data_IF_153305617182
#
_entry.id   IF_153305617182
#
_cell.length_a   1.000
_cell.length_b   1.000
_cell.length_c   1.000
_cell.angle_alpha   90.00
_cell.angle_beta   90.00
_cell.angle_gamma   90.00
#
_symmetry.space_group_name_H-M   'P 1'
#
loop_
_entity.id
_entity.type
_entity.pdbx_description
1 polymer ?
#
# COMPACT_ATOMS: atom_id res chain seq x y z
N UNK A 1 -44.52 53.29 65.99
CA UNK A 1 -44.81 51.71 66.21
C UNK A 1 -44.50 51.30 64.80
N UNK A 2 -43.24 50.84 64.31
CA UNK A 2 -42.43 49.86 64.98
C UNK A 2 -42.28 49.19 64.40
N UNK A 3 -41.64 48.47 63.46
CA UNK A 3 -40.81 47.48 63.45
C UNK A 3 -40.07 46.98 62.72
N UNK A 4 -38.57 46.68 62.84
CA UNK A 4 -37.72 46.26 62.17
C UNK A 4 -37.83 45.02 61.60
N UNK A 5 -37.30 44.29 60.13
CA UNK A 5 -36.84 43.18 60.18
C UNK A 5 -35.69 42.87 59.24
N UNK A 6 -35.31 42.41 60.33
CA UNK A 6 -33.65 42.22 59.83
C UNK A 6 -33.25 40.47 58.82
N UNK A 7 -32.44 41.21 58.15
CA UNK A 7 -31.53 39.84 57.76
C UNK A 7 -31.75 38.53 57.38
N UNK A 8 -31.61 38.15 55.61
CA UNK A 8 -30.68 36.92 55.86
C UNK A 8 -30.24 37.16 54.81
N UNK A 9 -28.73 37.18 54.31
CA UNK A 9 -27.52 37.34 53.08
C UNK A 9 -27.06 35.83 53.20
N UNK A 10 -27.65 34.92 52.29
CA UNK A 10 -27.35 33.51 52.17
C UNK A 10 -25.86 33.27 51.28
N UNK A 11 -24.43 33.27 52.26
CA UNK A 11 -23.47 33.34 51.58
C UNK A 11 -23.61 31.55 51.43
N UNK A 12 -23.53 31.25 49.84
CA UNK A 12 -23.54 30.54 49.35
C UNK A 12 -21.91 30.18 49.27
N UNK A 13 -21.06 29.20 50.26
CA UNK A 13 -19.68 28.38 50.44
C UNK A 13 -19.07 28.47 48.80
N UNK A 14 -18.75 28.38 47.94
CA UNK A 14 -17.92 27.65 46.62
C UNK A 14 -17.23 26.85 47.95
N UNK A 15 -17.41 25.44 47.40
CA UNK A 15 -17.03 23.80 47.92
C UNK A 15 -15.72 24.41 46.40
N UNK A 16 -14.41 24.20 46.93
CA UNK A 16 -13.31 24.01 46.02
C UNK A 16 -13.32 23.02 45.47
N UNK A 17 -14.02 22.46 44.33
CA UNK A 17 -14.43 20.91 43.41
C UNK A 17 -12.62 21.21 43.13
N UNK A 18 -11.66 20.42 43.50
CA UNK A 18 -10.47 19.31 43.15
C UNK A 18 -10.79 19.48 41.98
N UNK A 19 -9.79 19.83 40.67
CA UNK A 19 -10.04 19.21 39.14
C UNK A 19 -9.37 17.69 39.47
N UNK A 20 -10.27 16.70 39.30
CA UNK A 20 -10.57 15.44 39.10
C UNK A 20 -9.05 14.38 38.68
N UNK A 21 -7.77 14.37 38.84
CA UNK A 21 -6.69 14.13 37.74
C UNK A 21 -6.75 12.90 36.76
N UNK A 22 -7.74 12.67 36.56
CA UNK A 22 -8.39 11.33 36.00
C UNK A 22 -8.76 11.62 34.40
N UNK A 23 -8.45 12.38 34.03
CA UNK A 23 -8.02 13.38 32.56
C UNK A 23 -7.59 13.25 31.72
N UNK A 24 -6.51 12.75 32.39
CA UNK A 24 -4.71 12.80 31.59
C UNK A 24 -4.61 11.20 31.51
N UNK A 25 -5.40 10.18 31.56
CA UNK A 25 -4.77 8.91 31.25
C UNK A 25 -5.32 8.54 29.53
N UNK A 26 -6.32 9.42 29.38
CA UNK A 26 -6.70 8.86 27.86
C UNK A 26 -6.28 9.36 26.94
N UNK A 27 -4.83 9.78 26.97
CA UNK A 27 -4.23 10.44 25.96
C UNK A 27 -2.66 8.99 25.09
N UNK A 28 -2.69 8.15 26.01
CA UNK A 28 -1.93 7.05 26.80
C UNK A 28 -2.24 5.65 26.02
N UNK A 29 -3.07 5.71 25.11
CA UNK A 29 -3.86 4.79 24.84
C UNK A 29 -3.94 4.83 23.59
N UNK A 30 -2.10 5.49 22.94
CA UNK A 30 -1.87 5.06 21.46
C UNK A 30 -1.51 3.63 21.66
N UNK A 31 -2.94 3.05 20.86
CA UNK A 31 -3.41 1.92 20.35
C UNK A 31 -2.09 1.02 19.83
N UNK A 32 -1.81 -0.14 21.29
CA UNK A 32 -0.27 -0.83 21.21
C UNK A 32 -0.79 -1.82 19.83
N UNK A 33 -0.09 -1.92 18.56
CA UNK A 33 0.08 -2.32 17.56
C UNK A 33 0.12 -4.04 18.41
N UNK A 34 -1.03 -4.40 17.37
CA UNK A 34 -1.04 -6.54 17.43
C UNK A 34 -0.51 -7.08 17.30
N UNK A 35 0.24 -6.61 15.94
CA UNK A 35 0.50 -7.27 14.77
C UNK A 35 2.26 -6.57 14.91
N UNK A 36 3.48 -7.80 15.06
CA UNK A 36 4.53 -7.91 14.91
C UNK A 36 4.94 -8.10 12.99
N UNK A 37 5.60 -7.21 12.98
CA UNK A 37 6.17 -6.91 11.64
C UNK A 37 7.59 -6.98 11.51
N UNK A 38 8.01 -8.47 11.16
CA UNK A 38 9.84 -7.99 10.78
C UNK A 38 10.02 -6.33 10.09
N UNK A 39 10.87 -5.43 10.97
CA UNK A 39 11.04 -4.41 10.22
C UNK A 39 11.48 -3.98 8.82
N UNK A 40 12.67 -4.98 8.34
CA UNK A 40 12.87 -4.82 6.75
C UNK A 40 12.27 -6.19 6.19
N UNK A 41 12.17 -6.25 4.94
CA UNK A 41 11.42 -6.87 3.79
C UNK A 41 12.64 -7.61 3.27
N UNK A 42 12.21 -9.20 3.14
CA UNK A 42 13.18 -10.20 2.48
C UNK A 42 13.77 -9.50 1.54
N UNK A 43 13.28 -9.15 0.38
CA UNK A 43 13.34 -8.54 -0.70
C UNK A 43 12.70 -7.14 -0.87
N UNK A 44 13.38 -6.30 -2.01
CA UNK A 44 12.78 -5.10 -1.70
C UNK A 44 13.40 -3.82 -1.49
N UNK A 45 12.92 -2.73 -1.39
CA UNK A 45 13.35 -1.77 -0.69
C UNK A 45 13.26 -1.92 0.88
N UNK A 46 14.38 -1.40 1.48
CA UNK A 46 14.61 -1.55 2.59
C UNK A 46 14.29 -0.82 3.96
N UNK A 47 12.92 -0.60 3.66
CA UNK A 47 12.12 0.40 4.73
C UNK A 47 10.69 -0.57 4.91
N UNK A 48 10.27 0.06 6.51
CA UNK A 48 9.50 -0.18 7.07
C UNK A 48 8.29 -0.21 6.43
N UNK A 49 7.46 -1.25 6.84
CA UNK A 49 5.88 -1.07 6.02
C UNK A 49 5.06 -0.32 6.08
N UNK A 50 4.71 0.65 5.69
CA UNK A 50 3.29 1.68 5.76
C UNK A 50 2.54 1.67 6.24
N UNK A 51 2.39 2.69 7.27
CA UNK A 51 1.36 2.20 8.65
C UNK A 51 -0.24 2.12 7.62
N UNK A 52 -0.78 2.42 6.77
CA UNK A 52 -1.68 2.27 6.41
C UNK A 52 -2.03 1.07 6.09
N UNK A 53 -0.65 0.23 5.24
CA UNK A 53 -0.60 -1.28 5.35
C UNK A 53 -1.08 -2.09 6.42
N UNK A 54 -0.67 -1.94 7.84
CA UNK A 54 -0.43 -2.35 8.59
C UNK A 54 -2.04 -2.13 9.32
N UNK A 55 -2.64 -0.87 9.64
CA UNK A 55 -3.72 -0.96 9.93
C UNK A 55 -4.86 -1.72 9.11
N UNK A 56 -4.55 -2.23 7.72
CA UNK A 56 -5.46 -2.88 7.06
C UNK A 56 -5.43 -4.47 7.49
N UNK A 57 -4.01 -4.66 8.01
CA UNK A 57 -3.81 -6.28 8.56
C UNK A 57 -4.33 -6.38 9.65
N UNK A 58 -4.42 -5.01 11.04
CA UNK A 58 -4.69 -5.57 11.88
C UNK A 58 -6.10 -5.14 12.10
N UNK A 59 -6.81 -4.60 11.44
CA UNK A 59 -8.53 -5.16 11.19
C UNK A 59 -8.69 -6.00 10.64
N UNK A 60 -8.39 -6.93 9.85
CA UNK A 60 -7.96 -8.32 9.44
C UNK A 60 -7.89 -8.88 10.83
N UNK A 61 -7.11 -9.32 11.60
CA UNK A 61 -6.88 -9.91 13.05
C UNK A 61 -7.64 -9.64 13.80
N UNK A 62 -8.51 -8.56 13.91
CA UNK A 62 -9.69 -7.99 14.77
C UNK A 62 -10.71 -8.71 14.57
N UNK A 63 -10.87 -8.81 13.88
CA UNK A 63 -12.32 -9.54 13.20
C UNK A 63 -12.03 -11.03 12.95
N UNK A 64 -10.60 -11.62 12.19
CA UNK A 64 -10.29 -13.07 11.78
C UNK A 64 -9.62 -13.89 13.37
N UNK A 65 -9.11 -13.16 14.05
CA UNK A 65 -8.03 -13.71 14.87
C UNK A 65 -6.71 -14.11 14.52
N UNK A 66 -6.35 -15.08 14.36
CA UNK A 66 -5.17 -16.01 14.33
C UNK A 66 -5.05 -16.28 12.99
N UNK A 67 -6.01 -16.11 12.07
CA UNK A 67 -6.08 -16.65 10.63
C UNK A 67 -5.05 -15.55 9.74
N UNK A 68 -4.46 -16.23 8.78
CA UNK A 68 -3.78 -15.37 7.71
C UNK A 68 -5.00 -14.60 6.78
N UNK A 69 -4.51 -13.24 6.33
CA UNK A 69 -5.39 -12.51 5.50
C UNK A 69 -5.50 -13.48 3.62
N UNK A 70 -6.54 -12.82 3.29
CA UNK A 70 -6.47 -13.40 2.06
C UNK A 70 -5.32 -12.73 0.57
N UNK A 71 -4.88 -12.29 1.18
CA UNK A 71 -3.69 -11.40 0.71
C UNK A 71 -2.48 -12.46 0.53
N UNK A 72 -2.34 -13.06 2.05
CA UNK A 72 -1.00 -14.13 2.40
C UNK A 72 -0.48 -14.51 1.39
N UNK A 73 0.94 -14.62 0.94
CA UNK A 73 1.79 -15.10 0.17
C UNK A 73 2.24 -16.62 0.59
N UNK A 74 1.98 -17.70 -0.15
CA UNK A 74 2.53 -18.63 0.02
C UNK A 74 3.93 -18.80 -0.36
N UNK A 75 4.97 -19.10 0.59
CA UNK A 75 6.84 -18.53 0.43
C UNK A 75 6.62 -19.92 -1.24
N UNK A 76 7.10 -19.40 -2.12
CA UNK A 76 7.51 -20.29 -3.33
C UNK A 76 9.06 -19.89 -3.53
N UNK A 77 9.50 -21.24 -3.61
CA UNK A 77 10.60 -21.11 -3.81
C UNK A 77 11.34 -21.46 -4.84
N UNK A 78 10.98 -20.36 -6.24
CA UNK A 78 11.39 -20.77 -7.45
C UNK A 78 12.85 -20.30 -7.56
N UNK A 79 14.30 -20.67 -8.51
CA UNK A 79 14.97 -20.50 -8.58
C UNK A 79 15.27 -19.32 -9.35
N UNK A 80 13.86 -18.80 -10.13
CA UNK A 80 13.86 -17.90 -11.39
C UNK A 80 14.01 -16.73 -10.92
N UNK A 81 14.66 -15.69 -11.14
CA UNK A 81 14.64 -13.91 -11.64
C UNK A 81 13.53 -13.64 -11.92
N UNK A 82 12.60 -12.38 -11.17
CA UNK A 82 11.47 -11.58 -11.46
C UNK A 82 11.71 -9.84 -11.39
N UNK A 83 11.00 -9.70 -12.14
CA UNK A 83 10.30 -8.04 -12.26
C UNK A 83 9.09 -7.95 -12.11
N UNK A 84 8.74 -6.69 -11.77
CA UNK A 84 7.06 -6.47 -11.89
C UNK A 84 7.02 -5.14 -12.62
N UNK A 85 5.88 -5.23 -13.42
CA UNK A 85 5.66 -4.22 -13.99
C UNK A 85 4.24 -3.95 -13.82
N UNK A 86 3.71 -2.65 -14.07
CA UNK A 86 2.43 -2.20 -14.48
C UNK A 86 1.62 -2.14 -15.39
N UNK A 87 0.69 -1.86 -15.79
CA UNK A 87 -0.21 -1.63 -17.20
C UNK A 87 0.27 -0.90 -17.91
N UNK A 88 1.04 0.09 -17.63
CA UNK A 88 1.97 0.81 -18.48
C UNK A 88 3.05 0.39 -19.03
N UNK A 89 4.02 -0.57 -18.40
CA UNK A 89 4.89 -1.15 -18.99
C UNK A 89 6.13 -0.55 -17.92
N UNK A 90 5.92 0.25 -16.92
CA UNK A 90 6.53 0.86 -15.93
C UNK A 90 7.35 -0.46 -15.19
N UNK A 91 8.53 -0.09 -14.82
CA UNK A 91 9.13 -1.44 -13.36
C UNK A 91 8.70 -0.90 -12.40
N UNK A 92 8.04 -2.03 -11.20
CA UNK A 92 7.69 -1.22 -9.89
C UNK A 92 8.69 -2.53 -8.86
N UNK A 93 8.95 -1.54 -7.75
CA UNK A 93 9.38 -2.26 -6.94
C UNK A 93 8.24 -3.24 -6.17
N UNK A 94 8.35 -4.55 -5.55
CA UNK A 94 7.87 -5.41 -4.92
C UNK A 94 8.81 -5.74 -3.89
N UNK A 95 8.22 -5.54 -2.23
CA UNK A 95 8.76 -6.28 -1.28
C UNK A 95 7.74 -7.28 -0.56
N UNK A 96 8.77 -7.89 0.29
CA UNK A 96 7.98 -9.11 0.82
C UNK A 96 8.85 -9.14 2.68
N UNK A 97 7.47 -9.03 3.22
CA UNK A 97 7.42 -8.96 4.90
C UNK A 97 6.97 -9.90 5.05
N UNK A 98 7.56 -10.56 6.46
CA UNK A 98 7.23 -11.46 7.57
C UNK A 98 6.26 -10.45 8.67
N UNK A 99 5.32 -11.03 8.60
CA UNK A 99 4.20 -10.52 9.80
C UNK A 99 4.36 -12.27 10.88
N UNK A 100 5.18 -11.92 11.95
CA UNK A 100 4.76 -12.83 13.26
C UNK A 100 4.56 -12.71 13.82
N UNK A 101 3.21 -12.15 14.37
CA UNK A 101 1.70 -11.80 15.14
C UNK A 101 0.86 -11.72 14.80
N UNK A 102 -0.17 -11.86 14.70
CA UNK A 102 -0.69 -12.56 16.04
C UNK A 102 -0.52 -14.24 15.62
N UNK A 103 -0.69 -14.48 13.93
CA UNK A 103 0.00 -15.84 13.41
C UNK A 103 1.39 -15.27 12.54
N UNK A 104 2.11 -16.36 11.94
CA UNK A 104 3.34 -16.17 10.79
C UNK A 104 3.16 -16.55 9.58
N UNK A 105 3.13 -15.13 8.38
CA UNK A 105 3.19 -15.43 7.29
C UNK A 105 3.56 -14.54 6.45
N UNK A 106 3.72 -14.58 5.18
CA UNK A 106 4.29 -13.56 4.55
C UNK A 106 2.88 -12.92 3.80
N UNK A 107 3.37 -11.44 3.65
CA UNK A 107 2.48 -10.66 2.62
C UNK A 107 3.67 -10.09 1.34
N UNK A 108 3.10 -9.16 -0.13
CA UNK A 108 3.79 -8.69 -0.74
C UNK A 108 3.24 -7.38 -0.65
N UNK A 109 4.28 -6.23 -0.76
CA UNK A 109 3.70 -5.03 -0.87
C UNK A 109 4.29 -4.47 -2.14
N UNK A 110 3.66 -3.68 -3.03
CA UNK A 110 3.64 -3.16 -4.42
C UNK A 110 4.06 -1.63 -4.09
N UNK A 111 4.99 -1.42 -4.78
CA UNK A 111 5.64 -0.09 -4.18
C UNK A 111 5.55 1.02 -5.95
N UNK A 112 4.57 1.76 -5.74
CA UNK A 112 4.84 2.64 -6.94
C UNK A 112 5.05 4.04 -7.06
N UNK A 113 5.75 5.06 -7.45
CA UNK A 113 5.86 6.22 -7.40
C UNK A 113 4.43 7.45 -7.90
N UNK A 114 3.37 6.46 -8.59
CA UNK A 114 2.26 7.31 -8.78
C UNK A 114 1.09 6.87 -8.21
N UNK A 115 0.97 5.88 -7.24
CA UNK A 115 -0.34 5.77 -6.05
C UNK A 115 0.55 5.26 -4.23
N UNK A 116 -0.32 5.37 -3.85
CA UNK A 116 0.03 4.71 -2.50
C UNK A 116 0.78 2.87 -2.38
N UNK A 117 1.50 2.32 -1.67
CA UNK A 117 1.88 0.84 -1.43
C UNK A 117 0.59 0.40 -1.45
N UNK A 118 0.67 -0.70 -1.84
CA UNK A 118 -0.65 -1.62 -2.07
C UNK A 118 0.00 -2.88 -1.25
N UNK A 119 -0.84 -3.51 -0.42
CA UNK A 119 -1.51 -5.56 -0.18
C UNK A 119 -1.27 -5.99 -1.71
N UNK A 120 -0.75 -6.70 -1.84
CA UNK A 120 -0.77 -7.33 -3.19
C UNK A 120 -0.86 -8.67 -3.56
N UNK A 121 -1.77 -9.62 -4.13
CA UNK A 121 -1.85 -11.24 -3.89
C UNK A 121 -1.83 -11.58 -5.17
N UNK A 122 -0.87 -12.91 -5.61
CA UNK A 122 -0.54 -13.10 -6.60
C UNK A 122 -1.65 -14.33 -6.97
N UNK A 123 -2.49 -13.53 -7.92
CA UNK A 123 -3.20 -14.60 -8.96
C UNK A 123 -2.47 -15.40 -9.54
N UNK A 124 -2.49 -16.70 -9.89
CA UNK A 124 -2.14 -17.72 -10.42
C UNK A 124 -1.03 -18.37 -9.96
N UNK A 125 -0.63 -18.71 -9.07
CA UNK A 125 0.92 -18.90 -8.64
C UNK A 125 1.79 -19.60 -9.96
N UNK A 126 1.11 -20.44 -10.83
CA UNK A 126 2.42 -20.79 -11.73
C UNK A 126 1.50 -21.29 -13.04
N UNK A 127 2.10 -21.09 -14.06
CA UNK A 127 1.52 -21.17 -15.70
C UNK A 127 1.46 -21.16 -16.63
N UNK A 128 1.58 -19.67 -16.14
CA UNK A 128 1.51 -18.67 -17.89
C UNK A 128 2.98 -18.56 -18.27
N UNK A 129 2.38 -18.34 -19.70
CA UNK A 129 3.77 -18.01 -20.46
C UNK A 129 4.51 -16.21 -19.97
N UNK A 130 3.68 -16.02 -19.28
CA UNK A 130 4.06 -14.34 -18.88
C UNK A 130 4.12 -13.97 -17.60
N UNK A 131 3.68 -14.84 -16.88
CA UNK A 131 4.26 -14.60 -15.52
C UNK A 131 3.01 -15.13 -14.26
N UNK A 132 3.05 -14.41 -13.15
CA UNK A 132 1.95 -14.09 -12.15
C UNK A 132 1.43 -12.55 -11.98
N UNK A 133 0.47 -12.39 -12.31
CA UNK A 133 -0.70 -11.31 -12.32
C UNK A 133 -1.02 -11.15 -10.79
N UNK A 134 -0.50 -9.75 -10.37
CA UNK A 134 -0.92 -8.99 -9.45
C UNK A 134 -1.85 -8.17 -9.01
N UNK A 135 -2.58 -8.36 -7.79
CA UNK A 135 -3.75 -7.83 -7.19
C UNK A 135 -4.10 -6.76 -6.04
N UNK A 136 -4.51 -6.49 -5.77
CA UNK A 136 -4.69 -5.56 -4.89
C UNK A 136 -5.47 -5.74 -3.82
N UNK A 137 -5.25 -6.05 -2.91
CA UNK A 137 -6.09 -6.05 -1.55
C UNK A 137 -6.33 -4.75 -0.62
N UNK A 138 -7.51 -4.37 -0.40
CA UNK A 138 -8.05 -2.82 -0.08
C UNK A 138 -8.40 -3.22 1.57
N UNK A 139 -8.21 -4.45 2.24
CA UNK A 139 -8.60 -4.89 3.43
C UNK A 139 -10.06 -5.73 3.61
N UNK A 140 -10.83 -5.91 4.83
CA UNK A 140 -11.57 -6.78 4.82
C UNK A 140 -12.76 -6.07 4.23
N UNK A 141 -13.66 -5.00 4.45
CA UNK A 141 -14.52 -4.09 4.10
C UNK A 141 -14.66 -3.86 2.37
N UNK A 142 -13.33 -3.57 1.95
CA UNK A 142 -13.23 -3.46 0.32
C UNK A 142 -12.84 -4.52 -0.05
N UNK A 143 -12.13 -5.27 0.52
CA UNK A 143 -11.73 -6.54 -0.58
C UNK A 143 -10.61 -6.72 -1.74
N UNK A 144 -10.79 -7.32 -2.85
CA UNK A 144 -9.59 -7.38 -4.07
C UNK A 144 -10.10 -6.42 -4.80
N UNK A 145 -9.27 -5.44 -5.70
CA UNK A 145 -9.42 -4.49 -6.65
C UNK A 145 -10.48 -5.53 -7.83
N UNK A 146 -11.39 -5.08 -8.73
CA UNK A 146 -11.65 -5.08 -9.61
C UNK A 146 -10.53 -5.92 -11.15
N UNK A 147 -9.49 -5.14 -10.92
CA UNK A 147 -8.16 -5.42 -11.75
C UNK A 147 -6.97 -6.13 -11.18
N UNK A 148 -6.08 -6.82 -11.83
CA UNK A 148 -4.98 -6.99 -11.91
C UNK A 148 -4.42 -5.36 -12.00
N UNK A 149 -3.14 -5.16 -11.28
CA UNK A 149 -2.76 -3.81 -10.71
C UNK A 149 -1.26 -3.95 -11.51
N UNK A 150 -0.66 -5.52 -11.29
CA UNK A 150 0.44 -5.27 -11.72
C UNK A 150 1.09 -6.76 -12.30
N UNK A 151 2.19 -7.02 -12.64
CA UNK A 151 2.41 -8.34 -13.02
C UNK A 151 3.91 -8.52 -12.78
N UNK A 152 4.14 -10.20 -12.26
CA UNK A 152 5.58 -10.35 -11.91
C UNK A 152 6.10 -11.41 -12.83
N UNK A 153 6.79 -10.73 -13.87
CA UNK A 153 7.66 -11.88 -14.70
C UNK A 153 8.66 -12.10 -14.33
N UNK A 154 8.55 -13.66 -14.63
CA UNK A 154 10.28 -14.67 -14.77
C UNK A 154 10.95 -15.29 -15.82
N UNK A 155 12.31 -15.23 -15.56
CA UNK A 155 12.62 -15.84 -16.13
C UNK A 155 14.14 -16.28 -15.41
N UNK A 156 15.18 -17.02 -16.20
CA UNK A 156 16.57 -17.42 -15.34
C UNK A 156 17.16 -16.70 -15.11
N UNK A 157 17.59 -15.52 -16.10
CA UNK A 157 18.19 -14.59 -15.77
C UNK A 157 17.52 -12.93 -15.83
N UNK A 158 17.75 -11.91 -15.45
CA UNK A 158 17.11 -10.86 -14.92
C UNK A 158 16.71 -9.98 -16.16
N UNK A 159 17.79 -10.21 -17.23
CA UNK A 159 18.15 -8.76 -18.23
C UNK A 159 17.27 -9.49 -19.54
N UNK A 160 16.82 -11.37 -19.10
CA UNK A 160 16.39 -11.68 -20.48
C UNK A 160 14.32 -11.56 -19.93
N UNK A 161 14.40 -10.76 -18.66
CA UNK A 161 12.96 -10.66 -18.54
C UNK A 161 12.31 -9.17 -18.99
N UNK A 162 11.26 -9.57 -20.11
CA UNK A 162 10.87 -8.05 -20.94
C UNK A 162 9.53 -7.80 -20.53
N UNK A 163 9.00 -7.14 -20.66
CA UNK A 163 7.85 -6.67 -20.33
C UNK A 163 6.78 -6.43 -21.79
N UNK A 164 5.95 -6.80 -22.20
CA UNK A 164 5.11 -7.13 -23.07
C UNK A 164 3.19 -6.40 -23.26
N UNK A 165 3.16 -5.53 -23.96
CA UNK A 165 1.61 -4.66 -23.45
C UNK A 165 0.50 -6.08 -23.45
N UNK A 166 0.60 -7.09 -24.46
CA UNK A 166 -0.17 -8.19 -24.66
C UNK A 166 -0.56 -9.20 -23.56
N UNK A 167 0.23 -9.43 -22.89
CA UNK A 167 0.17 -9.80 -21.29
C UNK A 167 -1.24 -9.77 -21.30
N UNK A 168 -1.71 -8.38 -21.15
CA UNK A 168 -3.04 -7.51 -20.80
C UNK A 168 -4.02 -8.33 -21.46
N UNK A 169 -4.05 -8.49 -22.91
CA UNK A 169 -5.22 -9.26 -23.70
C UNK A 169 -5.33 -11.07 -22.90
N UNK A 170 -4.41 -11.51 -22.17
CA UNK A 170 -5.18 -12.46 -21.89
C UNK A 170 -6.21 -12.33 -20.96
N UNK A 171 -7.48 -13.28 -22.03
CA UNK A 171 -8.53 -13.10 -20.67
C UNK A 171 -8.14 -13.65 -19.07
N UNK A 172 -7.85 -13.26 -17.87
CA UNK A 172 -7.30 -13.64 -16.67
C UNK A 172 -9.14 -14.10 -16.25
N UNK A 173 -9.81 -15.58 -16.05
CA UNK A 173 -10.58 -16.03 -15.93
C UNK A 173 -11.06 -15.27 -14.72
N UNK A 174 -12.23 -14.47 -14.96
CA UNK A 174 -13.02 -13.85 -14.11
C UNK A 174 -12.48 -13.64 -12.55
N UNK A 175 -12.42 -13.09 -12.02
CA UNK A 175 -11.97 -12.33 -10.86
C UNK A 175 -13.68 -12.40 -10.83
N UNK A 176 -13.76 -13.40 -9.29
CA UNK A 176 -15.19 -13.97 -9.73
C UNK A 176 -16.19 -12.85 -9.62
N UNK A 177 -17.09 -12.80 -10.40
CA UNK A 177 -18.11 -12.24 -10.94
C UNK A 177 -18.49 -10.78 -10.25
N UNK A 178 -18.51 -11.86 -8.51
CA UNK A 178 -18.93 -11.43 -7.58
C UNK A 178 -17.12 -10.68 -7.01
N UNK A 179 -16.91 -9.22 -7.22
CA UNK A 179 -16.38 -8.74 -6.01
C UNK A 179 -17.28 -8.65 -4.77
N UNK A 180 -17.97 -9.52 -4.24
CA UNK A 180 -18.32 -9.87 -2.83
C UNK A 180 -16.81 -10.35 -2.45
N UNK A 181 -16.36 -10.18 -2.21
CA UNK A 181 -15.65 -10.72 -0.47
C UNK A 181 -16.03 -11.63 -0.08
N UNK A 182 -15.38 -12.71 0.05
CA UNK A 182 -16.25 -13.77 0.60
C UNK A 182 -17.66 -13.92 0.96
N UNK A 183 -18.81 -13.86 0.06
CA UNK A 183 -19.77 -14.72 0.74
C UNK A 183 -19.37 -15.79 1.62
N UNK A 184 -20.07 -15.02 3.09
CA UNK A 184 -19.75 -15.80 4.11
C UNK A 184 -20.82 -16.93 3.51
N UNK A 185 -20.26 -18.04 3.72
CA UNK A 185 -21.46 -19.37 3.32
C UNK A 185 -22.21 -19.05 4.20
N UNK A 186 -23.26 -19.05 4.07
CA UNK A 186 -24.26 -18.82 5.43
C UNK A 186 -24.26 -20.11 6.11
N UNK A 187 -24.14 -19.86 7.35
CA UNK A 187 -24.21 -21.05 8.15
C UNK A 187 -25.55 -22.05 8.37
N UNK A 188 -25.65 -22.49 7.78
CA UNK A 188 -26.43 -23.18 7.34
C UNK A 188 -26.43 -23.66 8.84
N UNK A 189 -27.35 -22.86 9.70
CA UNK A 189 -27.82 -23.69 10.81
C UNK A 189 -28.83 -24.78 10.70
N UNK A 190 -27.73 -25.97 10.19
CA UNK A 190 -28.55 -27.29 10.56
C UNK A 190 -28.76 -27.49 11.83
N UNK A 191 -30.00 -26.62 12.47
CA UNK A 191 -31.33 -27.41 13.08
C UNK A 191 -31.98 -28.20 12.51
N UNK A 192 -31.57 -29.28 12.67
CA UNK A 192 -32.58 -30.78 12.58
C UNK A 192 -32.50 -31.34 13.25
N UNK A 193 -33.57 -31.62 14.12
CA UNK A 193 -33.60 -32.79 15.08
C UNK A 193 -32.36 -34.48 15.33
N UNK A 194 -32.01 -34.96 15.38
CA UNK A 194 -31.54 -36.02 15.23
C UNK A 194 -32.55 -37.23 15.79
N UNK A 195 -33.17 -38.13 14.77
CA UNK A 195 -34.20 -38.88 15.27
C UNK A 195 -32.89 -40.15 15.35
N UNK A 196 -33.66 -40.72 16.64
CA UNK A 196 -32.70 -42.03 16.88
C UNK A 196 -32.99 -43.05 16.17
N UNK A 197 -31.70 -43.30 15.08
CA UNK A 197 -31.47 -44.95 14.48
C UNK A 197 -31.29 -45.86 15.22
N UNK A 198 -32.44 -46.92 15.49
CA UNK A 198 -32.49 -48.08 15.95
C UNK A 198 -31.20 -48.95 15.47
N UNK A 199 -30.53 -49.64 16.02
CA UNK A 199 -30.03 -50.57 16.18
C UNK A 199 -30.50 -52.20 15.70
N UNK A 200 -30.92 -52.22 14.60
CA UNK A 200 -30.86 -53.41 14.56
C UNK A 200 -29.51 -54.60 13.94
N UNK A 201 -29.79 -55.69 14.90
CA UNK A 201 -28.87 -56.71 15.55
C UNK A 201 -29.39 -57.54 14.36
N UNK A 202 -28.55 -58.66 14.15
CA UNK A 202 -28.46 -60.00 13.59
C UNK A 202 -28.46 -60.15 12.03
N UNK A 203 -27.72 -60.55 11.87
CA UNK A 203 -27.02 -62.12 10.73
C UNK A 203 -26.10 -62.09 10.35
N UNK A 204 -24.84 -62.92 11.03
CA UNK A 204 -24.68 -64.33 10.21
C UNK A 204 -23.88 -64.80 9.22
N UNK A 205 -22.44 -65.10 9.57
CA UNK A 205 -21.99 -65.96 9.97
C UNK A 205 -22.38 -67.49 9.28
N UNK A 206 -21.54 -67.59 8.01
CA UNK A 206 -21.03 -68.84 7.84
C UNK A 206 -20.65 -69.18 6.17
N UNK A 207 -19.34 -69.35 5.93
CA UNK A 207 -18.78 -70.28 5.05
C UNK A 207 -17.28 -69.91 4.88
N UNK A 208 -16.54 -70.89 5.76
CA UNK A 208 -15.49 -72.04 5.40
C UNK A 208 -14.80 -71.78 3.98
N UNK A 209 -13.69 -72.01 4.85
CA UNK A 209 -12.19 -73.32 3.94
C UNK A 209 -11.45 -72.26 2.60
N UNK A 210 -10.13 -72.43 2.82
CA UNK A 210 -8.76 -72.51 2.56
C UNK A 210 -9.19 -73.48 2.46
N UNK A 211 -7.95 -74.91 1.22
CA UNK A 211 -6.32 -74.41 1.48
C UNK A 211 -5.56 -74.30 0.26
N UNK A 212 -4.49 -73.80 0.47
CA UNK A 212 -3.20 -74.56 -0.13
C UNK A 212 -2.79 -74.65 -1.63
N UNK A 213 -1.52 -74.36 -1.91
CA UNK A 213 -0.49 -74.73 -2.33
C UNK A 213 0.50 -73.83 -3.40
N UNK A 214 1.71 -73.88 -2.89
CA UNK A 214 3.03 -73.74 -4.09
C UNK A 214 3.93 -72.68 -3.32
N UNK A 215 5.01 -73.04 -2.55
CA UNK A 215 6.30 -73.29 -2.58
C UNK A 215 7.43 -72.85 -3.06
N UNK A 216 8.48 -72.41 -1.78
CA UNK A 216 9.49 -71.57 -2.46
C UNK A 216 10.46 -72.27 -3.55
N UNK A 217 11.36 -71.38 -3.87
CA UNK A 217 12.60 -71.32 -4.41
C UNK A 217 14.00 -69.85 -3.90
N UNK A 218 14.14 -70.08 -2.67
CA UNK A 218 15.76 -70.10 -2.88
C UNK A 218 16.80 -69.00 -3.61
N UNK A 219 17.28 -68.45 -2.35
CA UNK A 219 18.66 -67.87 -2.06
C UNK A 219 19.77 -67.69 -3.64
N UNK A 220 21.04 -66.80 -3.16
CA UNK A 220 21.23 -66.84 -2.25
C UNK A 220 21.89 -65.20 -2.03
N UNK A 221 22.51 -65.01 -0.60
CA UNK A 221 23.43 -63.91 -0.33
C UNK A 221 24.97 -63.90 -0.25
N UNK A 222 25.49 -62.64 -0.43
CA UNK A 222 26.80 -62.73 -0.15
C UNK A 222 26.76 -61.34 0.82
N UNK A 223 27.46 -60.87 2.02
CA UNK A 223 28.76 -61.14 2.78
C UNK A 223 29.89 -60.42 2.28
N UNK A 224 30.58 -59.46 3.35
CA UNK A 224 31.12 -59.40 4.15
C UNK A 224 31.44 -58.04 4.97
N UNK A 225 31.31 -57.98 6.86
CA UNK A 225 32.28 -58.84 7.28
C UNK A 225 33.70 -57.16 7.25
N UNK A 226 33.59 -56.48 8.66
CA UNK A 226 34.33 -56.89 9.72
C UNK A 226 34.39 -55.52 10.19
N UNK A 227 34.80 -54.93 11.42
CA UNK A 227 34.90 -55.85 12.31
C UNK A 227 34.50 -54.60 14.13
N UNK A 228 34.15 -55.00 14.94
CA UNK A 228 34.31 -54.67 16.22
C UNK A 228 35.69 -54.01 16.77
N UNK A 229 35.32 -53.64 17.91
CA UNK A 229 34.82 -53.76 19.39
C UNK A 229 35.12 -52.57 20.07
N UNK A 230 34.37 -51.90 21.28
CA UNK A 230 35.18 -51.76 22.78
C UNK A 230 34.63 -50.42 23.04
N UNK A 231 33.48 -50.39 23.96
CA UNK A 231 33.26 -49.96 25.69
C UNK A 231 34.35 -48.26 25.79
N UNK A 232 33.02 -47.81 26.61
CA UNK A 232 32.42 -48.27 27.90
C UNK A 232 32.88 -46.58 28.59
N UNK A 233 32.07 -46.38 29.48
CA UNK A 233 31.94 -45.94 30.58
C UNK A 233 32.35 -44.49 31.13
N UNK A 234 32.11 -44.06 32.32
CA UNK A 234 31.51 -42.68 32.58
C UNK A 234 32.37 -41.72 32.81
N UNK A 235 32.15 -40.24 32.69
CA UNK A 235 32.28 -39.19 33.43
C UNK A 235 31.27 -37.82 33.62
N UNK A 236 31.31 -37.25 34.70
CA UNK A 236 31.09 -36.38 34.87
C UNK A 236 32.19 -35.27 34.72
N UNK A 237 31.90 -33.34 34.46
CA UNK A 237 32.56 -32.96 34.83
C UNK A 237 32.71 -31.62 34.66
N UNK A 238 31.43 -30.63 34.70
CA UNK A 238 32.20 -29.07 34.93
C UNK A 238 33.24 -28.48 34.57
N UNK A 239 32.80 -27.58 33.46
CA UNK A 239 33.38 -26.13 33.55
C UNK A 239 33.13 -25.05 32.96
N UNK A 240 33.04 -23.85 33.88
CA UNK A 240 32.83 -22.71 33.84
C UNK A 240 33.22 -22.32 32.74
N UNK A 241 32.94 -21.03 31.74
CA UNK A 241 34.06 -19.87 31.35
C UNK A 241 33.06 -18.66 30.92
N UNK A 242 32.91 -18.03 31.76
CA UNK A 242 32.89 -16.80 31.87
C UNK A 242 34.22 -15.81 31.07
N UNK A 243 34.01 -14.70 29.96
CA UNK A 243 34.73 -13.89 29.29
C UNK A 243 33.97 -13.15 28.57
N UNK A 244 33.89 -12.14 27.90
CA UNK A 244 34.51 -10.59 28.64
C UNK A 244 34.19 -9.63 28.42
N UNK A 245 33.70 -8.43 29.24
CA UNK A 245 33.73 -7.36 28.89
C UNK A 245 34.93 -6.44 28.55
N UNK A 246 34.97 -5.52 27.63
CA UNK A 246 35.76 -4.82 26.78
C UNK A 246 34.63 -3.51 26.43
N UNK A 247 34.85 -2.26 26.64
CA UNK A 247 35.53 -1.02 27.57
C UNK A 247 36.11 -0.37 26.21
N UNK A 248 36.01 0.37 26.04
CA UNK A 248 36.70 1.86 25.28
C UNK A 248 36.97 1.88 24.02
N UNK A 249 36.84 3.23 22.94
CA UNK A 249 36.58 4.67 23.21
C UNK A 249 36.73 5.56 22.16
N UNK A 250 35.86 6.13 21.56
CA UNK A 250 35.98 8.03 21.91
C UNK A 250 36.85 8.22 20.76
N UNK A 251 36.58 8.81 19.69
CA UNK A 251 37.42 9.49 18.75
C UNK A 251 36.35 10.21 17.66
N UNK A 252 36.40 11.74 18.49
CA UNK A 252 35.71 12.63 17.40
C UNK A 252 37.36 13.06 16.44
N UNK A 253 36.67 13.38 15.40
CA UNK A 253 37.04 14.22 14.60
C UNK A 253 36.26 15.24 13.65
N UNK A 254 36.13 16.61 13.69
CA UNK A 254 35.92 17.94 13.22
C UNK A 254 37.17 17.79 12.03
N UNK A 255 36.69 18.02 10.70
CA UNK A 255 37.69 18.75 9.69
C UNK A 255 36.77 19.88 9.11
N UNK A 256 37.10 21.20 9.28
CA UNK A 256 36.23 22.21 8.54
C UNK A 256 36.40 22.31 6.52
N UNK A 257 35.63 23.22 5.95
CA UNK A 257 35.97 23.57 5.19
C UNK A 257 37.48 23.66 4.20
N UNK A 258 37.30 23.75 2.66
CA UNK A 258 37.90 25.00 1.92
C UNK A 258 36.78 25.17 0.78
N UNK A 259 37.34 26.27 0.36
CA UNK A 259 36.93 26.94 -0.67
C UNK A 259 37.88 27.01 -2.07
N UNK A 260 37.32 27.11 -3.45
CA UNK A 260 37.85 28.00 -4.27
C UNK A 260 37.83 27.72 -5.79
N UNK A 261 37.35 28.03 -6.28
CA UNK A 261 37.60 28.62 -7.66
C UNK A 261 38.34 27.68 -8.88
N UNK A 262 37.28 27.55 -9.84
CA UNK A 262 37.94 28.32 -11.09
C UNK A 262 39.35 27.98 -11.98
N UNK A 263 39.12 27.61 -13.66
CA UNK A 263 39.97 27.51 -14.46
C UNK A 263 39.63 27.22 -15.55
N UNK A 264 39.21 28.52 -16.51
CA UNK A 264 38.79 28.49 -17.60
C UNK A 264 39.52 27.80 -19.10
N UNK A 265 39.41 27.68 -20.09
CA UNK A 265 39.59 27.28 -21.05
C UNK A 265 40.30 25.99 -22.13
N UNK A 266 40.51 25.69 -23.49
CA UNK A 266 39.73 26.37 -24.57
C UNK A 266 39.55 25.39 -25.81
N UNK A 267 38.78 25.57 -26.99
CA UNK A 267 38.72 25.65 -28.95
C UNK A 267 39.77 24.69 -29.33
N UNK A 268 38.71 23.96 -29.94
CA UNK A 268 39.48 23.45 -31.74
C UNK A 268 38.22 22.82 -32.18
N UNK A 269 38.01 22.22 -33.07
CA UNK A 269 38.11 23.42 -34.90
C UNK A 269 36.62 23.23 -35.67
N UNK A 270 36.22 24.00 -36.33
CA UNK A 270 35.84 24.18 -37.67
C UNK A 270 35.58 22.58 -38.90
N UNK A 271 34.45 23.07 -39.14
CA UNK A 271 33.90 22.93 -40.47
C UNK A 271 33.25 23.92 -41.16
N UNK A 272 33.52 24.38 -42.58
CA UNK A 272 32.60 25.16 -43.10
C UNK A 272 32.16 24.77 -44.33
N UNK A 273 31.20 25.22 -44.75
CA UNK A 273 30.04 25.18 -46.09
C UNK A 273 29.39 26.11 -46.18
N UNK A 274 29.30 26.89 -47.54
CA UNK A 274 29.29 28.54 -47.44
C UNK A 274 28.04 28.26 -48.75
N UNK A 275 27.66 29.75 -49.07
CA UNK A 275 26.43 29.73 -50.44
C UNK A 275 24.90 29.49 -49.70
N UNK A 276 24.31 30.69 -50.26
CA UNK A 276 24.23 31.99 -51.66
C UNK A 276 23.40 32.83 -50.84
N UNK A 277 23.80 33.62 -51.53
CA UNK A 277 23.01 35.39 -51.17
C UNK A 277 21.74 35.15 -51.93
N UNK A 278 20.97 36.14 -51.27
CA UNK A 278 20.42 36.90 -52.17
C UNK A 278 19.42 38.14 -51.72
N UNK A 279 19.62 39.61 -51.93
CA UNK A 279 19.35 40.71 -51.12
C UNK A 279 17.64 40.87 -51.37
N UNK A 280 17.60 41.40 -50.27
CA UNK A 280 16.49 42.39 -50.21
C UNK A 280 16.37 43.46 -49.25
N UNK A 281 16.02 44.45 -49.71
CA UNK A 281 16.18 46.09 -49.07
C UNK A 281 15.54 46.07 -48.14
N UNK A 282 16.10 47.21 -46.96
CA UNK A 282 15.90 48.33 -46.35
C UNK A 282 14.03 48.25 -45.60
N UNK A 283 13.40 48.21 -45.07
CA UNK A 283 12.23 48.40 -43.95
C UNK A 283 12.67 48.78 -42.81
N UNK A 284 13.14 49.94 -42.13
CA UNK A 284 13.36 50.44 -40.72
C UNK A 284 12.33 49.83 -40.45
N UNK A 285 11.64 49.01 -39.56
CA UNK A 285 10.25 48.94 -38.45
C UNK A 285 11.09 49.09 -36.92
N UNK A 286 11.49 49.98 -36.47
CA UNK A 286 11.36 50.08 -35.02
C UNK A 286 11.09 48.87 -33.90
N UNK A 287 12.29 48.79 -33.63
CA UNK A 287 11.81 47.67 -32.27
C UNK A 287 11.54 48.19 -31.48
N UNK A 288 9.92 47.05 -31.22
CA UNK A 288 8.69 46.74 -30.18
C UNK A 288 9.67 45.42 -29.62
N UNK A 289 10.16 45.70 -28.59
CA UNK A 289 10.04 43.92 -27.79
C UNK A 289 8.93 43.91 -27.53
N UNK A 290 8.86 42.14 -28.25
CA UNK A 290 7.97 41.32 -27.62
C UNK A 290 8.03 40.87 -26.53
N UNK A 291 6.81 41.96 -26.05
CA UNK A 291 6.37 41.60 -24.47
C UNK A 291 6.52 40.36 -24.10
N UNK A 292 7.08 39.40 -23.75
CA UNK A 292 7.02 38.09 -23.20
C UNK A 292 5.76 37.39 -22.89
N UNK A 293 4.71 37.17 -23.58
CA UNK A 293 3.04 36.94 -23.56
C UNK A 293 3.45 35.76 -22.40
N UNK A 294 4.01 36.06 -21.22
CA UNK A 294 3.54 35.21 -20.09
C UNK A 294 2.30 34.04 -20.47
N UNK A 295 2.49 33.12 -21.56
CA UNK A 295 1.30 32.19 -21.23
C UNK A 295 0.89 31.47 -20.27
N UNK A 296 -0.29 32.15 -19.08
CA UNK A 296 -0.47 31.70 -18.10
C UNK A 296 -1.49 30.25 -18.20
N UNK A 297 -0.52 29.23 -17.70
CA UNK A 297 -1.26 27.52 -17.73
C UNK A 297 -2.93 28.05 -17.41
N UNK A 298 -3.08 27.04 -18.35
CA UNK A 298 -4.96 27.41 -18.36
C UNK A 298 -4.78 26.43 -16.90
N UNK A 299 -5.76 26.53 -16.24
CA UNK A 299 -6.44 26.06 -15.19
C UNK A 299 -7.79 24.64 -14.67
N UNK A 300 -7.96 23.81 -14.80
CA UNK A 300 -9.07 23.11 -15.04
C UNK A 300 -9.14 22.25 -13.33
N UNK A 301 -10.63 22.78 -12.79
CA UNK A 301 -10.81 21.41 -12.13
C UNK A 301 -11.57 19.79 -12.08
N UNK A 302 -11.19 19.15 -11.54
CA UNK A 302 -12.09 17.65 -11.73
C UNK A 302 -12.42 17.39 -10.20
N UNK A 303 -13.42 17.35 -10.50
CA UNK A 303 -14.19 16.94 -9.79
C UNK A 303 -14.64 15.06 -9.66
N UNK A 304 -14.60 14.17 -8.80
CA UNK A 304 -13.81 13.12 -8.78
C UNK A 304 -14.70 12.41 -7.56
N UNK A 305 -16.05 11.38 -8.15
CA UNK A 305 -16.68 10.89 -6.93
C UNK A 305 -15.94 9.45 -6.97
N UNK A 306 -15.22 8.95 -5.60
CA UNK A 306 -14.79 7.92 -5.75
C UNK A 306 -15.73 6.77 -5.75
N UNK A 307 -17.19 6.47 -5.43
CA UNK A 307 -18.17 5.90 -5.14
C UNK A 307 -18.98 5.49 -6.27
N UNK A 308 -18.79 6.24 -6.72
CA UNK A 308 -19.59 5.82 -8.47
C UNK A 308 -18.63 5.73 -9.32
N UNK A 309 -17.72 6.40 -9.69
CA UNK A 309 -16.57 6.05 -10.89
C UNK A 309 -17.04 7.99 -11.38
N UNK A 310 -17.75 8.85 -10.77
CA UNK A 310 -18.19 9.94 -11.65
C UNK A 310 -17.32 10.92 -11.77
N UNK A 311 -16.96 11.94 -12.81
CA UNK A 311 -16.01 13.03 -13.20
C UNK A 311 -17.03 13.75 -13.62
N UNK A 312 -16.40 15.18 -13.84
CA UNK A 312 -17.08 16.73 -14.30
C UNK A 312 -15.95 17.52 -13.71
N UNK A 313 -15.14 17.97 -15.23
CA UNK A 313 -14.56 18.99 -15.23
C UNK A 313 -14.73 20.16 -15.48
N UNK A 314 -14.23 21.46 -15.19
CA UNK A 314 -14.63 22.66 -15.87
C UNK A 314 -13.31 23.84 -15.53
N UNK A 315 -13.27 24.83 -16.28
CA UNK A 315 -12.35 25.43 -16.20
C UNK A 315 -12.35 26.06 -15.09
N UNK A 316 -10.98 27.61 -14.76
CA UNK A 316 -11.03 28.50 -13.92
C UNK A 316 -11.93 29.19 -14.00
N UNK A 317 -12.32 29.66 -15.43
CA UNK A 317 -13.21 31.09 -15.74
C UNK A 317 -14.49 30.86 -15.50
N UNK A 318 -14.94 29.66 -14.86
CA UNK A 318 -16.70 28.96 -14.36
C UNK A 318 -16.81 29.29 -12.92
N UNK A 319 -15.43 29.07 -12.38
CA UNK A 319 -15.49 28.94 -10.57
C UNK A 319 -14.04 29.88 -10.14
N UNK A 320 -14.81 31.51 -10.12
CA UNK A 320 -14.04 32.51 -9.53
C UNK A 320 -13.69 32.49 -7.97
N UNK A 321 -14.53 32.17 -7.61
CA UNK A 321 -14.44 32.01 -5.68
C UNK A 321 -14.14 30.49 -5.09
N UNK A 322 -13.80 30.44 -3.81
CA UNK A 322 -13.77 29.47 -3.17
C UNK A 322 -15.28 29.01 -3.33
N UNK A 323 -16.13 30.18 -2.45
CA UNK A 323 -17.49 29.45 -2.68
C UNK A 323 -18.14 28.91 -3.81
N UNK A 324 -17.17 29.50 -4.81
CA UNK A 324 -18.16 29.22 -6.50
C UNK A 324 -17.97 27.44 -6.66
N UNK A 325 -16.62 27.02 -5.92
CA UNK A 325 -16.30 25.65 -6.47
C UNK A 325 -16.67 24.77 -4.81
N UNK A 326 -17.18 25.03 -4.00
CA UNK A 326 -18.05 24.64 -2.65
C UNK A 326 -19.14 24.01 -3.55
N UNK A 327 -19.65 25.42 -3.74
CA UNK A 327 -21.05 25.48 -4.71
C UNK A 327 -21.26 24.54 -5.54
N UNK A 328 -20.44 24.07 -6.29
CA UNK A 328 -20.21 23.09 -7.92
C UNK A 328 -19.99 21.66 -7.06
N UNK A 329 -19.20 21.78 -6.17
CA UNK A 329 -18.88 20.36 -5.36
C UNK A 329 -20.10 19.65 -4.48
N UNK A 330 -20.40 20.78 -3.62
CA UNK A 330 -21.85 20.11 -3.14
C UNK A 330 -22.85 19.72 -4.36
N UNK A 331 -22.98 20.45 -5.62
CA UNK A 331 -23.93 19.97 -6.20
C UNK A 331 -23.81 19.08 -7.18
N UNK A 332 -22.51 18.62 -7.26
CA UNK A 332 -21.85 17.67 -8.01
C UNK A 332 -21.74 16.35 -6.75
N UNK A 333 -21.28 16.23 -5.60
CA UNK A 333 -21.54 15.12 -4.91
C UNK A 333 -22.78 14.68 -4.57
N UNK A 334 -23.45 15.46 -4.55
CA UNK A 334 -25.22 15.17 -3.70
C UNK A 334 -26.08 14.52 -4.82
N UNK A 335 -25.56 14.40 -6.17
CA UNK A 335 -25.94 13.91 -6.68
C UNK A 335 -26.13 12.57 -6.97
N UNK A 336 -24.64 11.96 -6.02
CA UNK A 336 -24.52 10.55 -5.65
C UNK A 336 -24.96 10.03 -3.96
N UNK A 337 -24.67 11.24 -3.47
CA UNK A 337 -24.95 10.88 -1.97
C UNK A 337 -25.63 12.22 -1.42
N UNK A 338 -27.42 12.24 -1.81
CA UNK A 338 -27.95 13.08 -0.59
C UNK A 338 -28.06 13.47 0.48
N UNK A 339 -27.24 12.64 1.49
CA UNK A 339 -26.84 13.41 2.69
C UNK A 339 -25.47 13.91 3.05
N UNK A 340 -24.81 13.82 1.60
CA UNK A 340 -23.32 14.29 1.83
C UNK A 340 -23.13 16.04 2.00
N UNK A 341 -22.21 16.00 3.44
CA UNK A 341 -22.33 17.71 3.55
C UNK A 341 -20.46 17.76 3.51
N UNK A 342 -20.62 18.37 2.63
CA UNK A 342 -19.29 19.23 1.64
C UNK A 342 -18.50 20.29 2.70
N UNK A 343 -17.91 19.95 3.69
CA UNK A 343 -17.35 21.27 4.53
C UNK A 343 -15.58 20.93 4.15
N UNK A 344 -15.17 20.62 3.67
CA UNK A 344 -13.89 19.80 3.45
C UNK A 344 -13.55 19.47 1.87
N UNK A 345 -12.71 20.30 1.06
CA UNK A 345 -12.46 19.75 -0.16
C UNK A 345 -11.01 19.52 -0.20
N UNK A 346 -10.73 18.67 -0.70
CA UNK A 346 -9.55 17.47 -0.70
C UNK A 346 -8.98 17.78 -2.07
N UNK A 347 -8.08 18.27 -2.62
CA UNK A 347 -7.61 19.51 -4.02
C UNK A 347 -6.23 18.78 -4.05
N UNK A 348 -5.64 18.17 -5.31
CA UNK A 348 -4.43 17.42 -6.04
C UNK A 348 -4.23 18.24 -7.14
N UNK A 349 -3.19 18.72 -7.52
CA UNK A 349 -2.80 19.01 -8.83
C UNK A 349 -1.98 18.21 -9.11
N UNK A 350 -2.51 17.70 -10.46
CA UNK A 350 -2.21 16.49 -11.18
C UNK A 350 -0.82 16.11 -11.46
N UNK A 351 -0.05 17.23 -11.59
CA UNK A 351 1.53 17.05 -11.39
C UNK A 351 2.39 16.60 -9.81
N UNK A 352 1.80 16.37 -9.09
CA UNK A 352 2.05 17.10 -7.72
C UNK A 352 1.27 15.69 -7.10
N UNK A 353 2.53 15.17 -5.53
CA UNK A 353 1.30 14.29 -5.25
C UNK A 353 0.92 15.12 -3.49
N UNK A 354 1.10 16.40 -3.30
CA UNK A 354 0.76 17.23 -2.60
C UNK A 354 -0.83 16.86 -2.62
N UNK A 355 -1.09 17.44 -1.43
CA UNK A 355 -2.47 17.31 -1.30
C UNK A 355 -3.32 18.73 -0.34
N UNK A 356 -3.72 19.27 -0.49
CA UNK A 356 -4.17 20.61 -0.46
C UNK A 356 -5.90 20.64 0.27
N UNK A 357 -5.78 20.84 1.02
CA UNK A 357 -7.38 21.22 2.19
C UNK A 357 -7.90 22.19 2.00
N UNK A 358 -9.15 22.44 1.45
CA UNK A 358 -9.23 23.53 1.79
C UNK A 358 -10.78 23.67 2.72
N UNK A 359 -11.34 24.90 3.67
CA UNK A 359 -11.99 24.88 4.46
C UNK A 359 -12.91 25.98 4.27
N UNK A 360 -13.54 26.06 2.83
CA UNK A 360 -14.19 27.31 2.50
C UNK A 360 -13.85 28.87 2.77
N UNK A 361 -12.45 29.01 2.87
CA UNK A 361 -11.97 30.29 3.29
C UNK A 361 -11.53 30.52 1.43
N UNK A 362 -11.61 31.90 1.37
CA UNK A 362 -11.34 32.71 -0.27
C UNK A 362 -9.48 32.63 -0.18
N UNK A 363 -8.69 32.98 0.67
CA UNK A 363 -7.34 32.90 0.83
C UNK A 363 -6.93 31.74 0.48
N UNK A 364 -7.56 30.34 1.02
CA UNK A 364 -6.89 29.28 0.73
C UNK A 364 -7.25 28.90 -0.47
N UNK A 365 -8.34 29.25 -1.13
CA UNK A 365 -8.30 28.96 -2.43
C UNK A 365 -7.75 29.68 -4.16
N UNK A 366 -7.46 30.94 -3.03
CA UNK A 366 -5.90 31.72 -4.20
C UNK A 366 -5.01 31.28 -3.91
N UNK A 367 -4.66 30.73 -3.00
CA UNK A 367 -3.26 29.74 -2.81
C UNK A 367 -2.93 28.74 -3.73
N UNK A 368 -4.21 27.94 -3.88
CA UNK A 368 -4.48 26.57 -4.51
C UNK A 368 -4.07 26.87 -6.02
N UNK A 369 -4.91 27.93 -6.33
CA UNK A 369 -5.01 28.62 -8.10
C UNK A 369 -3.13 29.00 -7.99
N UNK A 370 -3.28 30.03 -7.44
CA UNK A 370 -1.46 30.65 -7.08
C UNK A 370 -0.43 29.83 -7.78
N UNK A 371 -0.51 28.43 -6.82
CA UNK A 371 0.45 27.24 -6.67
C UNK A 371 0.28 26.35 -7.76
N UNK A 372 -1.09 26.40 -8.61
CA UNK A 372 -1.57 25.32 -9.73
C UNK A 372 -1.06 25.91 -10.98
N UNK A 373 -0.92 27.48 -10.81
CA UNK A 373 -0.19 28.30 -12.09
C UNK A 373 1.30 27.99 -11.83
N UNK A 374 1.61 27.97 -11.17
CA UNK A 374 3.15 28.01 -11.20
C UNK A 374 3.53 26.71 -10.61
N UNK A 375 2.92 25.08 -11.03
CA UNK A 375 2.98 23.95 -11.21
C UNK A 375 3.38 23.53 -12.40
N UNK A 376 4.42 22.77 -12.74
CA UNK A 376 4.27 22.11 -14.27
C UNK A 376 3.33 22.11 -15.15
N UNK A 377 2.94 22.94 -16.22
CA UNK A 377 1.97 22.91 -16.82
C UNK A 377 1.97 20.97 -17.70
N UNK A 378 1.46 20.72 -17.95
CA UNK A 378 1.02 19.66 -19.06
C UNK A 378 1.80 20.48 -20.81
N UNK A 379 2.29 19.58 -21.86
CA UNK A 379 2.26 19.64 -22.63
C UNK A 379 1.16 20.60 -23.63
N UNK A 380 0.07 20.68 -23.40
CA UNK A 380 -1.38 21.46 -24.01
C UNK A 380 -1.33 22.83 -22.89
N UNK A 381 -0.53 23.24 -22.01
CA UNK A 381 -0.64 24.29 -21.41
C UNK A 381 -1.59 24.34 -20.02
N UNK A 382 -2.16 23.20 -19.63
CA UNK A 382 -3.06 22.81 -18.74
C UNK A 382 -2.59 22.42 -17.53
N UNK A 383 -3.03 22.88 -16.78
CA UNK A 383 -2.97 21.88 -15.45
C UNK A 383 -4.51 21.83 -14.26
N UNK A 384 -4.61 20.57 -14.01
CA UNK A 384 -5.43 19.94 -13.78
C UNK A 384 -5.40 19.75 -12.25
N UNK A 385 -6.89 19.90 -11.13
CA UNK A 385 -6.71 20.18 -9.73
C UNK A 385 -7.74 18.99 -9.52
N UNK A 386 -7.44 17.85 -8.92
CA UNK A 386 -8.42 17.08 -9.12
C UNK A 386 -9.20 17.42 -7.67
N UNK A 387 -10.68 17.43 -7.15
CA UNK A 387 -11.13 17.68 -6.17
C UNK A 387 -12.38 16.61 -5.67
N UNK A 388 -11.71 16.53 -4.22
CA UNK A 388 -12.55 15.47 -4.23
C UNK A 388 -13.24 16.08 -2.42
N UNK A 389 -14.33 15.42 -1.85
CA UNK A 389 -14.59 15.90 -0.86
C UNK A 389 -14.24 14.96 0.71
N UNK A 390 -14.04 15.55 1.46
CA UNK A 390 -13.52 14.79 2.87
C UNK A 390 -14.66 14.00 3.13
N UNK A 391 -14.71 12.66 3.47
CA UNK A 391 -15.78 11.65 4.32
C UNK A 391 -15.62 12.12 6.28
N UNK A 392 -16.00 12.70 6.71
CA UNK A 392 -16.04 12.89 8.19
C UNK A 392 -16.62 11.38 8.49
N UNK A 393 -15.19 10.82 9.21
CA UNK A 393 -15.45 9.31 9.70
C UNK A 393 -16.96 8.85 10.55
#
# INVERSE_FOLDING_TARGET
>A
MGDHSTEAINVHSEDERKPSLSALDADEQATRRTIMIKPLPEFGPKRPMPDHLVDILEEWHKENGRQPPHCAYANNRGTYKWKVFDREGKELELSKFEIVSPCPYYVLVLHSPDFPEKLVRSRWPHGTKYGSFLIAWQGVAKGFEAKCCAIRCFAPKLEEITYTQDIWKVPIPDLDREGEGIKEKPLSVAAAPSQPRVRNRAQEREREKEPEKRKRVSRPKREVATSNPNSGDASESSDETDSSAEESSDASSSSEEEEEENVSSPMAKRRRLQQQTSNSLARTRKATNPAKATNTAKVTFKLVSYRSGAIRAFPLNECKTGKDLFEKARAFFRLFDRNVDVKILSCQISSERAQHFLFGSEGEFELLIQHAKDSKSTEDGTVTIEVNHVLEP
#
